data_IF_236861337593
#
_entry.id   IF_236861337593
#
_cell.length_a   1.000
_cell.length_b   1.000
_cell.length_c   1.000
_cell.angle_alpha   90.00
_cell.angle_beta   90.00
_cell.angle_gamma   90.00
#
_symmetry.space_group_name_H-M   'P 1'
#
loop_
_entity.id
_entity.type
_entity.pdbx_description
1 polymer ?
#
# COMPACT_ATOMS: atom_id res chain seq x y z
N UNK A 1 -1.55 26.45 -19.59
CA UNK A 1 -1.97 26.81 -18.47
C UNK A 1 -2.12 25.47 -17.78
N UNK A 2 -1.21 25.29 -16.91
CA UNK A 2 -1.12 24.09 -15.87
C UNK A 2 -1.89 24.41 -14.51
N UNK A 3 -2.62 23.23 -14.12
CA UNK A 3 -2.98 23.76 -13.33
C UNK A 3 -2.74 22.01 -12.23
N UNK A 4 -2.95 22.65 -10.71
CA UNK A 4 -2.39 21.70 -9.47
C UNK A 4 -3.51 22.03 -8.87
N UNK A 5 -3.82 20.56 -8.33
CA UNK A 5 -4.91 20.86 -7.16
C UNK A 5 -4.99 19.61 -6.03
N UNK A 6 -4.79 19.56 -4.59
CA UNK A 6 -4.47 18.40 -4.01
C UNK A 6 -5.49 18.47 -2.61
N UNK A 7 -6.25 17.61 -2.46
CA UNK A 7 -7.28 17.84 -1.36
C UNK A 7 -6.87 15.84 -0.54
N UNK A 8 -6.55 16.41 0.89
CA UNK A 8 -6.97 15.36 1.97
C UNK A 8 -7.76 15.00 3.03
N UNK A 9 -8.52 14.15 3.35
CA UNK A 9 -9.12 13.93 4.34
C UNK A 9 -9.08 12.86 5.36
N UNK A 10 -9.01 13.07 6.39
CA UNK A 10 -8.71 11.99 7.43
C UNK A 10 -10.29 11.53 7.68
N UNK A 11 -10.00 10.16 7.56
CA UNK A 11 -11.93 9.71 8.12
C UNK A 11 -11.09 8.46 9.38
N UNK A 12 -12.16 8.03 9.67
CA UNK A 12 -11.57 7.13 10.52
C UNK A 12 -11.11 5.65 10.39
N UNK A 13 -11.55 5.18 9.34
CA UNK A 13 -11.23 4.24 7.98
C UNK A 13 -9.68 4.17 7.66
N UNK A 14 -9.11 5.66 7.68
CA UNK A 14 -8.18 5.46 7.10
C UNK A 14 -7.90 7.21 6.30
N UNK A 15 -6.59 7.70 5.64
CA UNK A 15 -6.50 9.03 5.35
C UNK A 15 -6.79 8.80 3.72
N UNK A 16 -7.53 10.07 3.36
CA UNK A 16 -7.67 9.64 1.89
C UNK A 16 -7.08 10.78 1.09
N UNK A 17 -6.05 10.85 -0.30
CA UNK A 17 -5.83 11.66 -0.45
C UNK A 17 -5.85 11.95 -2.17
N UNK A 18 -6.65 12.82 -2.90
CA UNK A 18 -6.83 13.30 -4.18
C UNK A 18 -6.23 14.15 -4.51
N UNK A 19 -5.40 13.90 -5.62
CA UNK A 19 -4.24 14.50 -6.25
C UNK A 19 -4.98 14.80 -8.15
N UNK A 20 -4.86 15.78 -8.33
CA UNK A 20 -4.93 16.45 -9.53
C UNK A 20 -4.19 17.09 -10.41
N UNK A 21 -3.52 16.98 -11.76
CA UNK A 21 -2.44 17.41 -12.09
C UNK A 21 -3.54 17.90 -13.94
N UNK A 22 -3.46 19.37 -14.14
CA UNK A 22 -3.67 19.64 -15.69
C UNK A 22 -2.96 20.08 -16.04
N UNK A 23 -2.71 19.52 -17.56
CA UNK A 23 -1.75 20.21 -18.75
C UNK A 23 -2.67 20.68 -19.76
N UNK A 24 -1.75 21.68 -20.26
CA UNK A 24 -2.87 22.44 -21.25
C UNK A 24 -2.46 21.29 -22.39
N UNK A 25 -3.60 20.49 -22.98
CA UNK A 25 -3.72 19.85 -24.48
C UNK A 25 -4.69 19.91 -25.13
N UNK A 26 -4.39 19.56 -26.61
CA UNK A 26 -5.39 20.05 -27.82
C UNK A 26 -6.70 18.93 -27.14
N UNK A 27 -6.65 18.08 -26.79
CA UNK A 27 -7.67 16.70 -26.42
C UNK A 27 -7.94 16.64 -25.38
N UNK A 28 -8.73 15.80 -24.67
CA UNK A 28 -9.16 15.67 -23.14
C UNK A 28 -8.69 14.27 -23.15
N UNK A 29 -7.32 14.04 -22.37
CA UNK A 29 -7.10 13.13 -21.87
C UNK A 29 -7.22 13.26 -20.44
N UNK A 30 -7.98 12.01 -20.20
CA UNK A 30 -7.96 11.70 -18.22
C UNK A 30 -7.23 10.37 -17.96
N UNK A 31 -6.57 10.71 -17.04
CA UNK A 31 -5.52 9.33 -16.31
C UNK A 31 -6.17 9.46 -15.18
N UNK A 32 -6.82 8.64 -14.86
CA UNK A 32 -7.41 8.04 -13.53
C UNK A 32 -6.33 7.01 -12.75
N UNK A 33 -6.29 7.17 -11.46
CA UNK A 33 -5.41 6.47 -10.83
C UNK A 33 -6.24 6.00 -9.75
N UNK A 34 -6.41 4.81 -9.63
CA UNK A 34 -7.60 4.39 -8.02
C UNK A 34 -6.80 3.45 -7.12
N UNK A 35 -6.94 3.41 -6.12
CA UNK A 35 -6.69 2.36 -5.60
C UNK A 35 -7.76 0.91 -5.39
N UNK A 36 -7.29 -0.47 -5.72
CA UNK A 36 -8.31 -1.75 -6.06
C UNK A 36 -8.94 -1.57 -5.26
N UNK A 37 -9.63 -1.06 -4.11
CA UNK A 37 -10.84 -1.00 -3.46
C UNK A 37 -11.49 -0.34 -4.22
N UNK A 38 -11.30 0.85 -4.99
CA UNK A 38 -12.39 1.68 -5.59
C UNK A 38 -12.22 1.35 -6.98
N UNK A 39 -11.21 1.02 -8.16
CA UNK A 39 -11.49 0.51 -9.04
C UNK A 39 -12.83 0.46 -9.79
N UNK A 40 -13.80 -0.10 -9.01
CA UNK A 40 -15.20 -0.05 -9.94
C UNK A 40 -15.83 1.46 -10.08
N UNK A 41 -15.26 2.46 -9.11
CA UNK A 41 -16.11 3.83 -9.46
C UNK A 41 -15.17 5.04 -10.79
N UNK A 42 -14.17 4.06 -11.21
CA UNK A 42 -13.46 4.47 -12.55
C UNK A 42 -14.11 4.81 -13.30
N UNK A 43 -15.11 4.19 -13.83
CA UNK A 43 -15.78 4.50 -14.95
C UNK A 43 -17.00 6.03 -14.55
N UNK A 44 -17.57 6.11 -13.37
CA UNK A 44 -17.90 6.78 -12.77
C UNK A 44 -17.47 8.13 -12.65
N UNK A 45 -16.01 8.05 -12.06
CA UNK A 45 -15.26 8.99 -11.73
C UNK A 45 -15.32 10.09 -13.64
N UNK A 46 -14.69 8.93 -14.26
CA UNK A 46 -14.56 9.32 -15.68
C UNK A 46 -15.16 10.00 -16.56
N UNK A 47 -17.06 9.16 -15.88
CA UNK A 47 -18.14 10.22 -16.63
C UNK A 47 -18.09 11.40 -16.10
N UNK A 48 -18.04 11.90 -15.05
CA UNK A 48 -18.16 12.91 -14.43
C UNK A 48 -16.95 14.21 -14.96
N UNK A 49 -15.91 13.48 -14.84
CA UNK A 49 -14.85 14.29 -14.96
C UNK A 49 -15.15 14.88 -16.82
N UNK A 50 -15.30 14.03 -17.55
CA UNK A 50 -15.73 14.44 -19.06
C UNK A 50 -16.71 15.44 -19.20
N UNK A 51 -17.64 15.20 -18.01
CA UNK A 51 -18.79 16.03 -18.28
C UNK A 51 -18.53 17.85 -18.09
N UNK A 52 -17.20 18.07 -17.21
CA UNK A 52 -16.71 19.00 -16.49
C UNK A 52 -15.48 19.43 -17.28
N UNK A 53 -14.79 18.73 -18.01
CA UNK A 53 -13.65 19.21 -18.56
C UNK A 53 -13.88 18.82 -20.07
N UNK A 54 -13.80 20.09 -20.54
CA UNK A 54 -13.64 20.00 -22.17
C UNK A 54 -12.53 19.42 -23.64
N UNK A 55 -11.47 19.92 -22.67
CA UNK A 55 -9.86 20.01 -23.33
C UNK A 55 -8.87 20.17 -22.09
N UNK A 56 -7.69 19.22 -22.45
CA UNK A 56 -6.39 19.30 -21.58
C UNK A 56 -6.18 18.08 -21.21
N UNK A 57 -4.68 17.67 -20.93
CA UNK A 57 -4.22 16.14 -20.02
C UNK A 57 -4.36 16.66 -18.28
N UNK A 58 -5.41 15.86 -18.04
CA UNK A 58 -5.70 15.72 -16.48
C UNK A 58 -5.52 14.33 -16.08
N UNK A 59 -4.62 14.33 -15.22
CA UNK A 59 -3.98 13.08 -14.04
C UNK A 59 -4.63 13.63 -12.64
N UNK A 60 -5.80 12.32 -12.28
CA UNK A 60 -6.31 12.19 -11.32
C UNK A 60 -5.66 10.91 -10.02
N UNK A 61 -5.12 11.55 -9.18
CA UNK A 61 -4.17 9.86 -8.44
C UNK A 61 -5.32 10.66 -7.23
N UNK A 62 -6.06 9.30 -6.54
CA UNK A 62 -6.66 8.61 -5.48
C UNK A 62 -5.73 8.02 -4.44
N UNK A 63 -5.14 8.36 -3.32
CA UNK A 63 -4.71 7.50 -2.62
C UNK A 63 -5.37 7.20 -0.96
N UNK A 64 -5.62 5.92 -0.76
CA UNK A 64 -5.98 5.39 0.34
C UNK A 64 -5.16 5.12 1.02
N UNK A 65 -5.05 5.64 2.30
CA UNK A 65 -4.10 5.03 3.58
C UNK A 65 -4.71 4.57 4.32
N UNK A 66 -4.94 3.70 4.64
CA UNK A 66 -5.96 3.34 5.79
C UNK A 66 -5.17 2.98 6.93
N UNK A 67 -5.89 3.51 7.93
CA UNK A 67 -5.06 3.91 9.47
C UNK A 67 -5.01 2.30 10.09
N UNK A 68 -4.92 1.28 9.42
CA UNK A 68 -4.53 0.06 9.93
C UNK A 68 -3.78 -0.13 10.87
N UNK A 69 -3.87 -0.06 12.57
CA UNK A 69 -2.62 -0.39 13.34
C UNK A 69 -2.37 -1.64 12.90
N UNK A 70 -2.78 -2.54 12.38
CA UNK A 70 -3.21 -3.70 11.90
C UNK A 70 -1.90 -4.02 10.63
N UNK A 71 -1.78 -2.66 9.79
CA UNK A 71 -1.02 -3.18 8.72
C UNK A 71 0.30 -2.30 8.93
N UNK A 72 0.44 -1.51 10.17
CA UNK A 72 1.88 -1.73 10.92
C UNK A 72 2.29 -2.46 11.71
N UNK A 73 1.35 -3.64 12.35
CA UNK A 73 1.88 -4.65 12.67
C UNK A 73 2.70 -5.65 11.55
N UNK A 74 3.95 -5.77 11.86
CA UNK A 74 4.61 -7.15 10.63
C UNK A 74 4.10 -8.16 11.04
N UNK A 75 3.88 -8.42 9.44
CA UNK A 75 2.82 -9.40 8.89
C UNK A 75 3.74 -10.80 9.23
N UNK A 76 3.83 -11.44 10.25
CA UNK A 76 4.64 -11.81 10.96
C UNK A 76 4.37 -13.55 9.98
N UNK A 77 4.35 -14.30 9.15
CA UNK A 77 4.61 -15.24 8.61
C UNK A 77 4.52 -16.75 9.73
N UNK A 78 3.49 -16.87 10.42
CA UNK A 78 3.63 -18.41 11.62
C UNK A 78 4.19 -19.27 10.50
N UNK A 79 4.13 -19.90 9.52
CA UNK A 79 4.28 -20.81 9.13
C UNK A 79 6.33 -21.04 8.76
N UNK A 80 6.19 -19.94 8.50
CA UNK A 80 7.64 -19.28 7.67
C UNK A 80 8.44 -19.41 9.25
N UNK A 81 8.03 -18.82 10.64
CA UNK A 81 8.45 -18.36 11.55
C UNK A 81 8.75 -19.99 12.34
N UNK A 82 7.53 -20.88 12.27
CA UNK A 82 8.06 -22.15 12.93
C UNK A 82 8.86 -23.12 11.92
N UNK A 83 8.96 -22.70 10.97
CA UNK A 83 9.72 -23.95 10.04
C UNK A 83 11.20 -23.37 10.26
N UNK A 84 11.52 -22.01 10.45
CA UNK A 84 12.62 -21.85 10.79
C UNK A 84 13.14 -21.39 12.35
N UNK A 85 12.17 -21.68 13.36
CA UNK A 85 12.75 -22.14 14.99
C UNK A 85 13.13 -23.57 14.71
N UNK A 86 12.26 -24.25 14.23
CA UNK A 86 12.19 -25.92 14.38
C UNK A 86 13.82 -26.49 13.90
N UNK A 87 14.00 -25.50 12.34
CA UNK A 87 15.68 -25.53 12.11
C UNK A 87 16.58 -25.12 13.31
N UNK A 88 16.09 -24.18 13.37
CA UNK A 88 17.52 -23.29 14.53
C UNK A 88 17.54 -24.48 15.69
N UNK A 89 16.36 -24.98 15.97
CA UNK A 89 16.61 -26.28 17.02
C UNK A 89 17.03 -26.89 17.18
N UNK A 90 16.93 -27.93 15.57
CA UNK A 90 17.87 -28.93 15.32
C UNK A 90 19.03 -28.70 14.90
N UNK A 91 20.02 -27.46 14.85
CA UNK A 91 20.87 -26.86 14.55
C UNK A 91 21.74 -26.44 15.59
N UNK A 92 20.83 -25.80 16.84
CA UNK A 92 21.49 -25.76 17.92
C UNK A 92 21.18 -27.33 18.83
N UNK A 93 21.24 -27.87 18.55
CA UNK A 93 20.99 -29.36 19.37
C UNK A 93 22.14 -29.91 18.69
N UNK A 94 22.36 -29.75 17.57
CA UNK A 94 23.65 -30.65 17.13
C UNK A 94 24.90 -29.89 17.43
N UNK A 95 24.74 -28.80 17.98
CA UNK A 95 25.76 -27.92 18.25
C UNK A 95 26.24 -27.67 19.70
N UNK A 96 25.20 -27.95 20.15
CA UNK A 96 24.99 -28.33 21.87
C UNK A 96 24.82 -26.82 22.23
N UNK A 97 24.36 -25.74 21.45
CA UNK A 97 24.15 -24.31 21.37
C UNK A 97 22.85 -23.69 22.23
N UNK A 98 22.97 -22.85 23.20
CA UNK A 98 21.85 -22.18 23.86
C UNK A 98 20.88 -21.62 23.26
N UNK A 99 19.34 -22.22 23.59
CA UNK A 99 18.71 -22.25 22.79
C UNK A 99 17.62 -21.07 23.21
N UNK A 100 18.05 -20.06 24.21
CA UNK A 100 17.36 -18.92 24.56
C UNK A 100 16.98 -17.82 23.73
N UNK A 101 17.87 -17.75 22.97
CA UNK A 101 17.81 -16.72 22.22
C UNK A 101 17.13 -16.89 20.08
N UNK A 102 17.04 -18.32 20.20
CA UNK A 102 16.11 -19.03 18.68
C UNK A 102 15.54 -18.30 18.24
N UNK A 103 14.16 -18.06 19.48
CA UNK A 103 12.85 -17.48 19.16
C UNK A 103 13.57 -15.85 18.41
N UNK A 104 14.01 -15.09 19.58
CA UNK A 104 15.09 -13.59 18.63
C UNK A 104 15.67 -13.77 17.41
N UNK A 105 16.14 -14.81 16.89
CA UNK A 105 16.75 -14.56 15.92
C UNK A 105 16.16 -14.92 14.68
N UNK A 106 15.43 -15.87 14.96
CA UNK A 106 13.95 -16.49 13.69
C UNK A 106 13.20 -15.35 13.68
N UNK A 107 12.43 -14.19 14.05
CA UNK A 107 12.32 -13.09 14.10
C UNK A 107 12.85 -11.69 13.61
N UNK A 108 14.16 -12.15 13.61
CA UNK A 108 15.00 -11.07 12.79
C UNK A 108 15.32 -11.20 11.38
N UNK A 109 14.79 -12.62 10.96
CA UNK A 109 14.41 -12.90 9.43
C UNK A 109 13.80 -12.17 8.26
N UNK A 110 14.60 -11.55 7.76
CA UNK A 110 13.54 -10.36 7.18
C UNK A 110 12.35 -11.18 6.00
N UNK A 111 12.57 -12.61 6.41
CA UNK A 111 11.16 -13.56 5.03
C UNK A 111 10.41 -13.46 6.09
N UNK A 112 10.71 -13.77 7.55
CA UNK A 112 9.95 -13.78 8.43
C UNK A 112 9.03 -13.11 9.04
N UNK A 113 9.35 -11.53 8.84
CA UNK A 113 8.72 -10.30 9.08
C UNK A 113 8.59 -9.53 7.57
N UNK A 114 7.62 -9.56 7.48
CA UNK A 114 6.98 -8.36 5.92
C UNK A 114 6.26 -7.53 6.96
N UNK A 115 6.67 -6.11 6.47
CA UNK A 115 6.62 -4.67 6.88
C UNK A 115 5.81 -3.78 5.55
#
# INVERSE_FOLDING_TARGET
MTGYGSASKDLDNGKYTVELKSLNSKFLELNIKLPKAFSDKEFFLRNECSKLLERGKVMLSITAETADLASKAATINKELLKYYHQELKSVADDLKADTQQLMSMAVNFPEVVKF
#
